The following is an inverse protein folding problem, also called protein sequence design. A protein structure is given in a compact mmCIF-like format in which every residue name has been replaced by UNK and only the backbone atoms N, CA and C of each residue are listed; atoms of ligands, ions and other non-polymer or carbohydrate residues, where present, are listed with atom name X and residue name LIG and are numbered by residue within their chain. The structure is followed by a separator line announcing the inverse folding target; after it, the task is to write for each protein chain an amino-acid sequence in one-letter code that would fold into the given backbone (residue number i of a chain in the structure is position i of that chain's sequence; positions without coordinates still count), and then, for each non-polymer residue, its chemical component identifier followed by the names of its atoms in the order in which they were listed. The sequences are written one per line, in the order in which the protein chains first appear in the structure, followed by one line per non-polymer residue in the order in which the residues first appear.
data_IF_892344052100
#
_entry.id   IF_892344052100
#
_cell.length_a   1.000
_cell.length_b   1.000
_cell.length_c   1.000
_cell.angle_alpha   90.00
_cell.angle_beta   90.00
_cell.angle_gamma   90.00
#
_symmetry.space_group_name_H-M   'P 1'
#
loop_
_entity.id
_entity.type
_entity.pdbx_description
1 polymer ?
#
# COMPACT_ATOMS: atom_id res chain seq x y z
N UNK A 1 -16.99 3.47 2.41
CA UNK A 1 -16.94 1.72 2.51
C UNK A 1 -15.59 1.17 1.69
N UNK A 2 -15.21 0.39 1.98
CA UNK A 2 -13.42 -0.37 1.58
C UNK A 2 -14.20 -1.12 0.98
N UNK A 3 -13.51 -1.55 -0.18
CA UNK A 3 -13.74 -2.60 -1.16
C UNK A 3 -12.29 -3.36 -1.34
N UNK A 4 -12.38 -4.68 -2.03
CA UNK A 4 -10.71 -5.11 -2.20
C UNK A 4 -11.25 -5.74 -3.47
N UNK A 5 -9.77 -5.46 -4.28
CA UNK A 5 -9.64 -6.38 -5.34
C UNK A 5 -8.27 -7.40 -5.20
N UNK A 6 -7.90 -8.91 -4.77
CA UNK A 6 -7.34 -9.19 -4.72
C UNK A 6 -6.74 -9.42 -5.85
N UNK A 7 -5.25 -9.66 -5.93
CA UNK A 7 -3.84 -9.70 -7.34
C UNK A 7 -4.34 -11.17 -6.94
N UNK A 8 -4.10 -11.81 -7.88
CA UNK A 8 -3.74 -13.32 -7.92
C UNK A 8 -1.79 -13.25 -8.06
N UNK A 9 -1.54 -12.31 -8.41
CA UNK A 9 0.27 -12.15 -8.33
C UNK A 9 0.84 -11.33 -8.04
N UNK A 10 -0.17 -10.24 -7.52
CA UNK A 10 0.49 -9.10 -7.28
C UNK A 10 0.17 -8.69 -5.99
N UNK A 11 0.12 -7.84 -5.29
CA UNK A 11 -0.25 -6.92 -3.76
C UNK A 11 -1.70 -7.04 -4.09
N UNK A 12 -2.38 -6.53 -2.90
CA UNK A 12 -4.11 -6.32 -2.87
C UNK A 12 -4.09 -4.73 -3.27
N UNK A 13 -5.19 -4.45 -3.86
CA UNK A 13 -5.96 -3.00 -4.03
C UNK A 13 -6.88 -2.89 -2.99
N UNK A 14 -6.68 -1.84 -2.67
CA UNK A 14 -8.31 -1.22 -1.75
C UNK A 14 -8.62 -0.04 -2.02
N UNK A 15 -9.54 0.03 -2.22
CA UNK A 15 -10.64 1.41 -2.40
C UNK A 15 -11.88 1.56 -1.59
N UNK A 16 -11.26 3.09 -1.07
CA UNK A 16 -11.96 3.38 0.20
C UNK A 16 -12.95 4.59 -0.51
N UNK A 17 -14.24 4.39 -0.32
CA UNK A 17 -15.06 5.35 -1.61
C UNK A 17 -16.06 5.38 -0.97
N UNK A 18 -16.42 7.27 -1.05
CA UNK A 18 -17.43 7.83 -0.57
C UNK A 18 -18.62 8.36 -0.97
N UNK A 19 -19.57 8.29 -0.84
CA UNK A 19 -21.03 8.73 -1.23
C UNK A 19 -21.62 9.00 -2.77
N UNK A 20 -20.01 9.85 -3.09
CA UNK A 20 -20.05 10.44 -4.52
C UNK A 20 -19.54 9.90 -5.76
N UNK A 21 -19.27 8.46 -5.45
CA UNK A 21 -18.69 7.06 -5.88
C UNK A 21 -17.01 8.22 -6.35
N UNK A 22 -16.81 8.76 -5.19
CA UNK A 22 -15.04 8.79 -5.68
C UNK A 22 -14.52 8.19 -4.28
N UNK A 23 -13.10 7.80 -5.21
CA UNK A 23 -12.33 6.32 -4.76
C UNK A 23 -10.66 6.93 -4.32
N UNK A 24 -10.23 6.66 -3.09
CA UNK A 24 -9.26 6.53 -2.99
C UNK A 24 -8.19 5.06 -2.71
N UNK A 25 -7.04 5.18 -3.57
CA UNK A 25 -7.17 3.81 -4.20
C UNK A 25 -6.05 3.31 -3.28
N UNK A 26 -6.01 2.57 -2.93
CA UNK A 26 -4.67 2.06 -2.15
C UNK A 26 -3.69 0.73 -2.79
N UNK A 27 -2.41 0.94 -3.11
CA UNK A 27 -1.26 0.11 -3.99
C UNK A 27 -2.34 0.15 -5.16
N UNK A 28 -2.24 0.64 -6.28
CA UNK A 28 -2.16 0.38 -7.82
C UNK A 28 -1.75 -1.38 -8.28
N UNK A 29 -1.93 -1.64 -7.68
CA UNK A 29 -1.27 -3.51 -7.68
C UNK A 29 -1.17 -4.24 -9.20
N UNK A 30 -0.28 -4.89 -9.36
CA UNK A 30 0.21 -6.00 -10.87
C UNK A 30 -1.01 -6.07 -11.06
N UNK A 31 -1.70 -6.67 -12.39
CA UNK A 31 -3.04 -6.87 -12.46
C UNK A 31 -3.06 -7.40 -13.78
N UNK A 32 -2.93 -8.97 -14.13
CA UNK A 32 -2.71 -10.04 -14.92
C UNK A 32 -4.57 -9.57 -15.88
N UNK A 33 -4.27 -9.55 -17.19
CA UNK A 33 -5.57 -9.76 -17.87
C UNK A 33 -6.14 -8.30 -17.49
N UNK A 34 -5.86 -7.64 -16.64
CA UNK A 34 -6.77 -5.98 -16.85
C UNK A 34 -7.61 -6.28 -15.62
N UNK A 35 -7.54 -7.35 -14.47
CA UNK A 35 -8.52 -7.75 -13.44
C UNK A 35 -8.65 -6.90 -12.58
N UNK A 36 -7.76 -5.89 -12.46
CA UNK A 36 -7.74 -4.66 -11.37
C UNK A 36 -8.63 -3.52 -12.43
N UNK A 37 -8.42 -3.46 -13.66
CA UNK A 37 -8.78 -2.17 -14.51
C UNK A 37 -10.95 -2.50 -14.27
N UNK A 38 -11.14 -3.51 -15.18
CA UNK A 38 -12.46 -4.51 -15.07
C UNK A 38 -12.81 -4.58 -13.48
N UNK A 39 -11.85 -4.04 -12.56
CA UNK A 39 -12.66 -4.60 -10.81
C UNK A 39 -13.48 -2.66 -10.87
N UNK A 40 -12.48 -1.53 -11.54
CA UNK A 40 -12.47 -0.13 -11.33
C UNK A 40 -14.01 -0.01 -11.92
N UNK A 41 -14.11 -0.39 -13.62
CA UNK A 41 -15.09 -0.05 -14.38
C UNK A 41 -16.47 -1.19 -13.45
N UNK A 42 -16.24 -1.80 -12.98
CA UNK A 42 -17.93 -2.36 -12.21
C UNK A 42 -17.93 -1.74 -11.09
N UNK A 43 -16.95 -1.28 -10.11
CA UNK A 43 -17.14 -0.26 -8.98
C UNK A 43 -17.88 0.96 -9.61
N UNK A 44 -17.72 1.24 -10.86
CA UNK A 44 -17.85 2.93 -11.27
C UNK A 44 -17.72 3.37 -10.42
N UNK A 45 -16.13 4.42 -10.36
CA UNK A 45 -16.07 5.02 -9.52
C UNK A 45 -14.99 5.68 -9.53
N UNK A 46 -14.96 7.11 -8.98
CA UNK A 46 -13.68 8.03 -10.17
C UNK A 46 -12.73 7.83 -8.96
N UNK A 47 -11.53 7.61 -9.31
CA UNK A 47 -10.33 7.82 -8.58
C UNK A 47 -9.73 9.05 -8.12
N UNK A 48 -10.04 10.21 -7.50
CA UNK A 48 -9.16 11.03 -6.58
C UNK A 48 -7.83 11.40 -6.22
N UNK A 49 -7.47 10.09 -5.62
CA UNK A 49 -5.88 10.24 -5.12
C UNK A 49 -5.74 8.66 -4.88
N UNK A 50 -4.27 8.43 -4.66
CA UNK A 50 -3.71 7.47 -4.80
C UNK A 50 -3.01 7.14 -3.74
N UNK A 51 -2.87 6.06 -2.99
CA UNK A 51 -2.31 5.84 -1.83
C UNK A 51 -1.20 4.96 -2.07
N UNK A 52 0.58 4.66 -1.67
CA UNK A 52 1.25 4.22 -2.41
C UNK A 52 1.85 3.44 -0.78
N UNK A 53 1.61 2.56 -0.14
CA UNK A 53 2.56 1.65 0.69
C UNK A 53 3.95 1.70 0.87
N UNK A 54 4.45 1.09 -0.03
CA UNK A 54 5.79 1.39 -0.58
C UNK A 54 5.92 0.91 -1.91
N UNK A 55 6.85 1.54 -2.76
CA UNK A 55 7.15 1.28 -3.65
C UNK A 55 7.93 0.01 -4.60
N UNK A 56 7.57 -1.27 -4.27
CA UNK A 56 7.70 -2.99 -4.99
C UNK A 56 6.60 -2.71 -6.35
N UNK A 57 7.39 -3.48 -7.13
CA UNK A 57 6.79 -3.54 -8.59
C UNK A 57 4.96 -3.99 -8.41
N UNK A 58 5.03 -5.24 -7.56
CA UNK A 58 3.54 -5.11 -7.55
C UNK A 58 2.58 -4.54 -6.41
N UNK A 59 3.31 -3.35 -6.20
CA UNK A 59 2.46 -2.24 -5.78
C UNK A 59 2.10 -1.23 -6.27
N UNK A 60 3.00 -1.11 -7.52
CA UNK A 60 2.45 0.11 -8.28
C UNK A 60 2.67 -0.11 -9.98
N UNK A 61 2.38 -1.45 -10.69
CA UNK A 61 2.52 -1.84 -11.88
C UNK A 61 1.76 -1.54 -12.42
N UNK A 62 0.33 -0.73 -11.66
CA UNK A 62 -0.73 -0.32 -12.91
C UNK A 62 -0.93 1.06 -12.25
N UNK A 63 -0.08 2.04 -11.96
CA UNK A 63 0.38 3.26 -11.53
C UNK A 63 0.30 4.16 -12.47
N UNK A 64 0.73 3.68 -13.63
CA UNK A 64 0.96 4.65 -14.78
C UNK A 64 -0.28 4.35 -15.76
N UNK A 65 -0.96 3.74 -15.63
CA UNK A 65 -2.21 3.54 -16.45
C UNK A 65 -2.93 4.26 -15.94
N UNK A 66 -3.53 3.89 -14.07
CA UNK A 66 -4.45 4.60 -13.86
C UNK A 66 -4.46 6.29 -13.04
N UNK A 67 -2.79 6.33 -13.68
CA UNK A 67 -2.61 8.16 -13.84
C UNK A 67 -3.36 8.62 -14.44
N UNK A 68 -2.58 7.68 -16.14
CA UNK A 68 -3.29 8.21 -17.58
C UNK A 68 -5.03 8.20 -17.72
N UNK A 69 -5.35 7.72 -17.07
CA UNK A 69 -7.05 7.54 -17.10
C UNK A 69 -7.48 8.58 -16.07
N UNK A 70 -7.31 8.77 -14.78
CA UNK A 70 -6.98 9.83 -14.06
C UNK A 70 -6.09 10.64 -13.77
N UNK A 71 -5.93 11.57 -14.95
CA UNK A 71 -4.64 12.72 -14.72
C UNK A 71 -4.93 13.68 -13.61
N UNK A 72 -6.08 13.88 -13.12
CA UNK A 72 -6.21 14.57 -12.24
C UNK A 72 -6.08 14.16 -10.79
N UNK A 73 -5.76 13.04 -10.68
CA UNK A 73 -5.57 12.08 -9.49
C UNK A 73 -4.18 12.16 -8.71
N UNK A 74 -3.99 12.81 -7.44
CA UNK A 74 -3.31 12.89 -6.47
C UNK A 74 -2.36 11.78 -5.60
N UNK A 75 -1.28 11.42 -6.29
CA UNK A 75 -0.35 10.34 -5.99
C UNK A 75 0.18 10.72 -4.54
N UNK A 76 0.82 9.88 -3.26
CA UNK A 76 1.00 9.99 -2.43
C UNK A 76 1.81 8.63 -2.20
N UNK A 77 3.20 9.28 -1.71
CA UNK A 77 4.03 8.18 -1.43
C UNK A 77 5.20 8.48 -0.29
N UNK A 78 5.95 7.81 0.81
CA UNK A 78 6.77 8.50 1.76
C UNK A 78 7.92 9.43 0.94
N UNK A 79 8.52 10.22 1.20
CA UNK A 79 9.57 10.89 0.57
C UNK A 79 10.71 9.48 0.61
N UNK A 80 11.04 8.78 1.40
CA UNK A 80 12.23 7.63 1.42
C UNK A 80 11.72 6.51 0.35
N UNK A 81 10.60 6.48 0.02
CA UNK A 81 9.46 5.40 -1.35
C UNK A 81 9.80 6.28 -2.68
N UNK A 82 9.69 7.96 -2.83
CA UNK A 82 9.78 8.18 -4.00
C UNK A 82 10.87 7.85 -5.52
N UNK A 83 12.21 7.45 -4.95
CA UNK A 83 13.39 6.95 -5.86
C UNK A 83 12.88 5.62 -6.29
N UNK A 84 11.88 5.03 -5.64
CA UNK A 84 11.55 3.41 -5.94
C UNK A 84 10.61 3.33 -7.41
N UNK A 85 9.29 4.96 -7.61
CA UNK A 85 9.25 4.72 -8.66
C UNK A 85 9.74 5.44 -10.03
N UNK A 86 10.94 5.29 -10.17
CA UNK A 86 11.70 5.52 -11.37
C UNK A 86 13.11 4.30 -11.31
N UNK A 87 13.67 3.73 -10.12
CA UNK A 87 14.29 3.44 -10.14
C UNK A 87 14.33 1.35 -10.14
N UNK A 88 14.62 1.05 -11.44
CA UNK A 88 14.03 -0.16 -11.20
C UNK A 88 15.10 -1.34 -10.70
N UNK A 89 15.75 -1.09 -10.02
CA UNK A 89 16.73 -2.17 -9.37
C UNK A 89 15.77 -2.14 -7.70
N UNK A 90 15.53 -1.00 -7.00
CA UNK A 90 14.73 -0.61 -6.11
C UNK A 90 13.20 -1.33 -6.22
N UNK A 91 12.67 -1.03 -6.85
CA UNK A 91 11.53 -0.90 -7.32
C UNK A 91 11.22 -2.61 -7.59
N UNK A 92 12.54 -3.33 -8.03
CA UNK A 92 12.46 -4.74 -8.40
C UNK A 92 11.50 -5.12 -9.54
N UNK A 93 11.09 -4.07 -10.29
CA UNK A 93 10.63 -4.15 -11.73
C UNK A 93 11.35 -5.41 -13.05
N UNK A 94 12.64 -4.76 -12.75
CA UNK A 94 13.87 -5.19 -13.32
C UNK A 94 14.02 -6.65 -13.36
N UNK A 95 13.98 -6.85 -11.93
CA UNK A 95 14.42 -8.67 -12.01
C UNK A 95 12.82 -9.62 -12.01
N UNK A 96 11.96 -9.05 -11.80
CA UNK A 96 10.29 -9.46 -11.86
C UNK A 96 10.10 -9.70 -13.19
N UNK A 97 11.01 -8.82 -14.24
CA UNK A 97 10.39 -8.76 -15.80
C UNK A 97 11.53 -10.02 -15.85
N UNK A 98 12.80 -9.87 -15.63
CA UNK A 98 13.47 -11.18 -16.19
C UNK A 98 13.33 -12.45 -15.82
N UNK A 99 12.57 -12.59 -14.59
CA UNK A 99 12.39 -13.97 -14.11
C UNK A 99 10.81 -14.42 -14.84
N UNK A 100 9.92 -13.48 -15.35
CA UNK A 100 9.60 -13.89 -16.51
C UNK A 100 7.61 -13.74 -16.49
N UNK A 101 7.78 -12.72 -15.03
CA UNK A 101 6.47 -12.34 -14.24
C UNK A 101 5.54 -11.66 -14.78
N UNK A 102 6.10 -11.08 -16.43
CA UNK A 102 5.24 -10.48 -17.63
C UNK A 102 5.27 -9.00 -16.72
N UNK A 103 5.75 -8.08 -16.11
CA UNK A 103 5.76 -6.80 -15.67
C UNK A 103 6.42 -6.49 -16.40
N UNK A 104 6.31 -5.15 -17.49
CA UNK A 104 6.90 -3.95 -17.58
C UNK A 104 7.96 -3.54 -16.56
N UNK A 105 9.23 -3.03 -17.25
CA UNK A 105 10.23 -2.40 -16.44
C UNK A 105 9.71 -0.43 -15.92
N UNK A 106 9.22 -0.47 -14.42
CA UNK A 106 8.23 0.44 -13.99
C UNK A 106 8.98 1.56 -13.84
N UNK A 107 9.05 3.19 -14.57
CA UNK A 107 10.03 4.04 -14.48
C UNK A 107 9.13 5.29 -14.45
N UNK A 108 8.00 5.35 -13.89
CA UNK A 108 6.76 6.03 -13.58
C UNK A 108 6.88 7.48 -13.05
N UNK A 109 6.69 8.60 -13.08
CA UNK A 109 6.56 9.42 -12.16
C UNK A 109 5.53 10.46 -12.18
N UNK A 110 4.34 10.54 -11.32
CA UNK A 110 3.54 10.78 -11.41
C UNK A 110 2.98 12.70 -11.52
N UNK A 111 2.25 13.26 -12.28
CA UNK A 111 2.70 14.81 -12.35
C UNK A 111 2.03 15.10 -10.87
N UNK A 112 1.22 14.57 -10.45
CA UNK A 112 0.69 14.84 -9.11
C UNK A 112 1.22 14.02 -7.91
N UNK A 113 2.37 14.40 -8.11
CA UNK A 113 3.06 13.55 -7.11
C UNK A 113 3.59 13.82 -5.67
N UNK A 114 2.97 13.91 -4.90
CA UNK A 114 2.75 14.29 -3.16
C UNK A 114 3.63 13.39 -2.12
N UNK A 115 4.48 13.82 -1.78
CA UNK A 115 5.92 12.92 -0.99
C UNK A 115 4.93 13.48 0.53
N UNK A 116 5.03 12.50 1.24
CA UNK A 116 4.37 12.37 2.47
C UNK A 116 5.55 11.50 3.96
N UNK A 117 5.36 12.23 5.14
CA UNK A 117 6.15 12.00 6.39
C UNK A 117 5.39 11.21 7.00
N UNK A 118 5.81 10.66 8.61
CA UNK A 118 5.22 10.04 9.81
C UNK A 118 4.48 11.34 10.69
N UNK A 119 3.03 10.90 10.93
CA UNK A 119 2.23 11.35 11.02
C UNK A 119 1.73 12.84 10.47
N UNK A 120 2.23 12.72 9.09
CA UNK A 120 0.95 13.28 8.07
C UNK A 120 -0.52 13.43 7.88
N UNK A 121 -1.33 14.11 7.79
CA UNK A 121 -2.73 13.36 7.19
C UNK A 121 -2.75 13.53 5.64
N UNK A 122 -3.35 12.82 5.35
CA UNK A 122 -4.05 12.77 3.90
C UNK A 122 -5.21 13.18 3.73
N UNK A 123 -5.81 14.17 3.61
CA UNK A 123 -7.28 14.66 3.28
C UNK A 123 -7.73 14.26 1.86
N UNK A 124 -8.64 13.44 1.32
CA UNK A 124 -8.93 13.24 0.05
C UNK A 124 -10.25 12.22 0.17
N UNK A 125 -11.62 12.64 -0.65
CA UNK A 125 -12.70 12.34 -0.86
C UNK A 125 -13.26 11.81 -0.16
N UNK A 126 -12.87 13.39 1.26
CA UNK A 126 -14.10 13.25 2.48
C UNK A 126 -13.08 12.29 3.82
N UNK A 127 -12.33 11.78 3.42
CA UNK A 127 -11.30 10.72 4.55
C UNK A 127 -10.14 11.50 4.86
N UNK A 128 -10.05 10.90 5.68
CA UNK A 128 -8.78 11.25 7.06
C UNK A 128 -7.91 10.00 7.09
N UNK A 129 -6.43 10.49 5.99
CA UNK A 129 -5.25 8.93 6.69
C UNK A 129 -4.73 9.56 7.30
N UNK A 130 -3.82 8.96 8.29
CA UNK A 130 -3.03 8.94 8.82
C UNK A 130 -2.06 8.31 8.21
N UNK A 131 -0.89 9.35 8.13
CA UNK A 131 0.64 7.91 7.98
C UNK A 131 1.12 7.34 9.18
N UNK A 132 1.56 6.24 8.97
CA UNK A 132 2.44 6.14 9.90
C UNK A 132 3.59 4.99 8.57
N UNK A 133 4.98 5.51 9.52
CA UNK A 133 6.08 5.18 8.49
C UNK A 133 6.73 3.81 9.50
N UNK A 134 6.85 2.65 8.73
CA UNK A 134 7.17 1.57 8.78
C UNK A 134 8.24 1.33 8.93
N UNK A 135 9.63 1.84 8.51
CA UNK A 135 10.39 1.22 7.75
C UNK A 135 11.32 0.13 8.79
N UNK A 136 11.10 -1.17 7.42
CA UNK A 136 12.08 -2.39 7.44
C UNK A 136 11.62 -3.30 6.38
N UNK A 137 10.68 -3.43 5.96
CA UNK A 137 10.57 -4.32 4.62
C UNK A 137 11.28 -3.02 3.68
N UNK A 138 10.74 -1.98 3.50
CA UNK A 138 11.62 -0.92 2.39
C UNK A 138 12.26 0.19 3.72
N UNK A 139 12.47 0.86 3.29
CA UNK A 139 13.57 1.98 3.68
C UNK A 139 12.47 3.06 4.31
N UNK A 140 11.13 3.13 3.57
CA UNK A 140 10.08 4.46 3.56
C UNK A 140 9.05 3.31 3.40
N UNK A 141 8.65 2.33 3.53
CA UNK A 141 7.27 1.67 3.69
C UNK A 141 6.47 2.09 4.51
N UNK A 142 4.88 2.57 4.39
CA UNK A 142 4.37 3.10 5.32
C UNK A 142 2.63 2.68 5.50
N UNK A 143 2.01 2.71 6.75
CA UNK A 143 0.98 2.32 6.97
C UNK A 143 0.05 3.56 6.82
N UNK A 144 -1.13 3.27 6.13
CA UNK A 144 -2.44 4.64 6.21
C UNK A 144 -3.25 3.77 7.26
N UNK A 145 -3.71 4.85 8.34
CA UNK A 145 -4.60 4.51 9.33
C UNK A 145 -5.60 5.52 9.10
N UNK A 146 -6.87 4.92 8.98
CA UNK A 146 -8.39 5.58 8.92
C UNK A 146 -9.08 5.19 10.09
N UNK A 147 -9.41 6.43 10.54
CA UNK A 147 -9.91 6.24 12.12
C UNK A 147 -11.36 5.63 11.97
N UNK A 148 -12.24 6.56 11.16
CA UNK A 148 -13.40 6.81 11.25
C UNK A 148 -13.94 5.70 10.88
N UNK A 149 -13.21 4.87 9.86
CA UNK A 149 -13.49 3.03 9.06
C UNK A 149 -12.84 1.73 9.99
N UNK A 150 -12.13 2.91 11.31
CA UNK A 150 -11.45 1.65 11.73
C UNK A 150 -10.56 0.81 10.72
N UNK A 151 -10.16 1.38 9.94
CA UNK A 151 -9.31 0.61 8.88
C UNK A 151 -7.44 1.11 9.14
N UNK A 152 -6.71 -0.13 9.05
CA UNK A 152 -5.32 0.01 8.82
C UNK A 152 -5.18 -0.58 7.43
N UNK A 153 -4.60 0.37 6.30
CA UNK A 153 -3.80 -0.36 5.23
C UNK A 153 -2.46 -0.44 5.64
N UNK A 154 -2.33 -1.72 6.01
CA UNK A 154 -0.51 -2.16 6.00
C UNK A 154 0.91 -2.17 5.24
N UNK A 155 0.32 -2.46 3.82
CA UNK A 155 1.47 -3.04 3.22
C UNK A 155 1.86 -4.03 3.29
N UNK A 156 3.34 -3.97 2.89
CA UNK A 156 3.70 -5.41 3.77
C UNK A 156 4.66 -5.54 5.33
N UNK A 157 3.90 -4.28 5.44
CA UNK A 157 4.74 -4.19 7.60
C UNK A 157 4.07 -5.45 7.92
N UNK A 158 2.38 -5.81 8.27
CA UNK A 158 1.74 -6.77 8.96
C UNK A 158 0.92 -7.24 8.13
N UNK A 159 0.80 -8.57 8.16
CA UNK A 159 0.04 -9.44 7.64
C UNK A 159 -0.60 -10.71 8.35
N UNK A 160 -1.37 -11.67 8.11
CA UNK A 160 -2.31 -12.82 8.43
C UNK A 160 -0.98 -13.59 8.95
N UNK A 161 -0.69 -13.42 10.46
CA UNK A 161 0.11 -14.12 11.60
C UNK A 161 1.54 -14.09 11.08
N UNK A 162 1.97 -12.81 10.25
CA UNK A 162 3.17 -12.81 10.20
C UNK A 162 3.37 -11.08 9.51
N UNK A 163 4.68 -11.05 9.35
CA UNK A 163 5.22 -9.70 8.75
C UNK A 163 5.57 -9.82 7.19
N UNK A 164 6.03 -8.36 6.64
CA UNK A 164 6.78 -8.17 5.06
C UNK A 164 8.42 -8.90 6.09
N UNK A 165 9.10 -9.22 4.78
CA UNK A 165 10.31 -9.48 4.72
C UNK A 165 11.49 -8.75 4.62
N UNK A 166 12.99 -8.61 5.21
CA UNK A 166 13.45 -7.14 5.03
C UNK A 166 15.03 -7.17 4.74
N UNK A 167 15.44 -8.32 4.03
CA UNK A 167 16.30 -8.94 3.09
C UNK A 167 16.12 -8.47 1.62
N UNK A 168 15.25 -7.49 1.32
CA UNK A 168 15.34 -6.83 -0.28
C UNK A 168 16.04 -5.79 0.16
N UNK A 169 16.23 -5.22 -1.04
CA UNK A 169 16.84 -3.67 -1.09
C UNK A 169 16.47 -2.41 -0.37
N UNK A 170 17.17 -2.11 0.50
CA UNK A 170 16.75 -0.72 1.40
C UNK A 170 16.01 -1.85 2.67
N UNK A 171 15.72 -2.67 2.80
CA UNK A 171 15.26 -3.65 3.74
C UNK A 171 15.91 -3.77 5.35
N UNK A 172 15.62 -3.94 6.36
CA UNK A 172 16.41 -4.15 7.58
C UNK A 172 15.32 -4.63 8.73
N UNK A 173 16.10 -5.67 9.68
CA UNK A 173 15.64 -5.84 10.22
C UNK A 173 15.52 -5.01 11.40
N UNK A 174 16.61 -3.98 11.90
CA UNK A 174 16.71 -3.53 12.64
C UNK A 174 15.45 -2.54 13.20
N UNK A 175 15.12 -2.20 12.12
CA UNK A 175 13.56 -1.06 12.51
C UNK A 175 12.24 -1.42 12.57
N UNK A 176 12.63 -3.15 12.81
CA UNK A 176 10.92 -3.82 12.16
C UNK A 176 10.27 -3.63 13.67
N UNK A 177 11.49 -3.69 15.06
CA UNK A 177 10.86 -3.36 15.89
C UNK A 177 9.98 -2.47 16.24
N UNK A 178 10.49 -0.94 16.00
CA UNK A 178 10.04 0.05 16.26
C UNK A 178 8.96 0.29 15.65
N UNK A 179 8.88 -0.26 14.45
CA UNK A 179 7.62 0.04 13.62
C UNK A 179 6.78 -1.06 13.79
N UNK A 180 6.63 -2.00 14.24
CA UNK A 180 5.76 -2.92 14.50
C UNK A 180 5.16 -2.49 15.95
N UNK A 181 6.19 -1.76 17.12
CA UNK A 181 5.40 -0.88 17.97
C UNK A 181 4.58 -0.07 17.82
N UNK A 182 4.80 0.99 16.96
CA UNK A 182 3.95 2.09 16.25
C UNK A 182 2.46 1.45 15.92
N UNK A 183 1.91 0.25 15.36
CA UNK A 183 1.28 -0.45 15.43
C UNK A 183 0.66 -1.01 16.68
N UNK A 184 1.23 -1.39 17.17
CA UNK A 184 0.91 -2.30 18.30
C UNK A 184 -0.05 -0.96 19.37
N UNK A 185 0.35 0.32 19.44
CA UNK A 185 0.11 1.34 20.04
C UNK A 185 -1.31 1.57 19.28
N UNK A 186 -2.15 1.47 18.14
CA UNK A 186 -3.12 1.87 18.05
C UNK A 186 -3.96 1.17 18.27
N UNK A 187 -5.21 1.85 18.30
CA UNK A 187 -6.76 1.55 18.66
C UNK A 187 -7.26 0.12 18.40
N UNK A 188 -7.89 -0.48 19.88
CA UNK A 188 -8.43 -1.99 19.18
C UNK A 188 -9.82 -1.66 18.17
N UNK A 189 -10.05 -2.90 17.68
CA UNK A 189 -11.30 -3.09 16.77
C UNK A 189 -10.52 -2.88 15.09
N UNK A 190 -9.12 -2.60 15.27
CA UNK A 190 -8.94 -2.38 13.62
C UNK A 190 -8.93 -3.51 12.90
N UNK A 191 -9.85 -3.16 11.56
CA UNK A 191 -9.58 -4.81 10.33
C UNK A 191 -8.00 -4.13 9.90
N UNK A 192 -7.49 -4.85 9.40
CA UNK A 192 -5.87 -5.02 8.64
C UNK A 192 -6.43 -5.35 7.79
N UNK A 193 -5.76 -4.57 6.58
CA UNK A 193 -5.73 -4.92 4.83
C UNK A 193 -4.48 -5.15 4.95
N UNK A 194 -3.63 -6.02 4.91
CA UNK A 194 -2.64 -6.35 4.38
C UNK A 194 -2.16 -6.39 2.51
N UNK A 195 -0.50 -5.94 2.16
CA UNK A 195 -0.53 -6.04 0.71
C UNK A 195 -0.77 -7.39 0.17
N UNK A 196 -0.25 -8.56 0.85
CA UNK A 196 -0.41 -9.55 0.60
C UNK A 196 -1.24 -10.69 1.43
N UNK A 197 -2.75 -11.78 0.94
CA UNK A 197 -3.28 -12.50 1.93
C UNK A 197 -4.15 -12.26 2.56
N UNK A 198 -4.42 -12.36 2.73
CA UNK A 198 -5.95 -12.54 3.73
C UNK A 198 -5.80 -11.10 4.13
N UNK A 199 -7.21 -10.97 4.45
CA UNK A 199 -7.18 -9.40 5.81
C UNK A 199 -7.53 -10.10 7.29
N UNK A 200 -6.73 -9.38 8.11
CA UNK A 200 -7.01 -9.89 9.58
C UNK A 200 -7.25 -8.39 10.41
N UNK A 201 -7.50 -8.69 11.52
CA UNK A 201 -7.51 -7.32 12.54
C UNK A 201 -6.12 -7.26 13.71
N UNK A 202 -6.45 -6.15 13.97
CA UNK A 202 -4.85 -5.66 14.39
C UNK A 202 -4.99 -6.61 16.08
N UNK A 203 -6.16 -6.93 16.80
CA UNK A 203 -6.10 -7.68 18.55
C UNK A 203 -5.85 -8.83 18.42
N UNK A 204 -6.04 -9.61 17.15
CA UNK A 204 -5.59 -10.60 16.78
C UNK A 204 -4.50 -10.89 17.07
N UNK A 205 -3.56 -10.07 15.73
CA UNK A 205 -2.65 -10.01 16.04
C UNK A 205 -1.82 -9.52 16.38
N UNK A 206 -2.15 -8.94 17.55
CA UNK A 206 -1.25 -8.20 19.32
C UNK A 206 -1.52 -9.22 19.24
N UNK A 207 -2.23 -10.41 19.69
CA UNK A 207 -2.51 -11.65 20.69
C UNK A 207 -1.28 -12.98 19.93
N UNK A 208 -1.44 -13.20 18.74
CA UNK A 208 -1.34 -14.24 18.44
C UNK A 208 0.22 -14.54 17.49
N UNK A 209 -0.08 -13.03 16.72
CA UNK A 209 1.61 -13.20 15.99
C UNK A 209 2.24 -12.90 16.36
N UNK A 210 3.65 -13.33 16.34
CA UNK A 210 4.68 -13.87 17.28
C UNK A 210 5.83 -12.91 17.33
N UNK A 211 5.66 -11.78 16.14
CA UNK A 211 6.73 -10.43 15.70
C UNK A 211 5.98 -9.55 16.37
N UNK A 212 4.67 -9.33 16.74
CA UNK A 212 3.60 -8.32 17.75
C UNK A 212 3.84 -9.16 18.95
N UNK A 213 3.30 -9.74 19.34
CA UNK A 213 3.38 -10.39 20.71
C UNK A 213 4.64 -10.09 21.80
N UNK A 214 5.62 -10.43 21.03
CA UNK A 214 6.92 -10.33 22.25
C UNK A 214 7.67 -8.76 22.16
N UNK A 215 6.92 -8.26 21.48
CA UNK A 215 7.88 -6.55 21.95
C UNK A 215 6.56 -5.91 22.43
#
# INVERSE_FOLDING_TARGET
MVDIYYSRDGANSFFVINEKREAVLIDPSFSEHRGLFDHINKLNVKIVAILITHGHWDHIASLEEICHLYPEAHVYISDDEAEFLTNVDLNLSKAANEEGYGVNILTYLPIHLLKVNDRDIIEEAGFKFKVILTPFHTKGSACFYLENEKALFSGDTLFFSTVGRSDLPTGTVKTMESSLKKLKELPVGLKVYPGHGACTNLDREKKYNTYLKNI
#
